data_IF_182951596206
#
_entry.id   IF_182951596206
#
_cell.length_a   1.000
_cell.length_b   1.000
_cell.length_c   1.000
_cell.angle_alpha   90.00
_cell.angle_beta   90.00
_cell.angle_gamma   90.00
#
_symmetry.space_group_name_H-M   'P 1'
#
loop_
_entity.id
_entity.type
_entity.pdbx_description
1 polymer ?
#
# COMPACT_ATOMS: atom_id res chain seq x y z
N UNK A 1 14.25 18.90 18.53
CA UNK A 1 15.29 17.67 18.78
C UNK A 1 16.42 17.41 17.73
N UNK A 2 15.57 16.89 16.39
CA UNK A 2 16.17 16.74 14.92
C UNK A 2 17.43 17.30 14.50
N UNK A 3 17.19 18.43 14.44
CA UNK A 3 17.96 19.85 13.74
C UNK A 3 19.10 20.10 15.00
N UNK A 4 19.29 19.99 15.62
CA UNK A 4 20.69 19.98 16.23
C UNK A 4 21.42 18.70 16.33
N UNK A 5 20.53 17.61 15.84
CA UNK A 5 21.28 15.84 15.80
C UNK A 5 22.09 16.27 15.09
N UNK A 6 21.52 16.55 13.89
CA UNK A 6 22.04 16.71 12.35
C UNK A 6 22.99 17.67 12.35
N UNK A 7 23.02 18.82 12.73
CA UNK A 7 23.80 20.22 12.91
C UNK A 7 25.24 19.51 13.02
N UNK A 8 25.38 18.77 14.77
CA UNK A 8 26.38 18.18 15.58
C UNK A 8 26.94 16.56 14.49
N UNK A 9 26.09 15.89 13.69
CA UNK A 9 26.42 15.00 13.00
C UNK A 9 27.19 15.53 11.68
N UNK A 10 26.78 16.19 10.98
CA UNK A 10 27.77 17.63 9.88
C UNK A 10 29.00 17.84 10.76
N UNK A 11 28.78 18.47 11.64
CA UNK A 11 30.29 18.76 12.96
C UNK A 11 31.29 17.52 12.42
N UNK A 12 31.03 16.58 12.98
CA UNK A 12 31.65 15.49 13.29
C UNK A 12 32.23 14.88 12.18
N UNK A 13 31.57 14.98 10.97
CA UNK A 13 32.09 14.54 9.68
C UNK A 13 32.97 15.06 9.08
N UNK A 14 32.88 16.28 9.45
CA UNK A 14 33.62 17.86 8.99
C UNK A 14 32.98 18.21 7.67
N UNK A 15 32.06 17.76 6.76
CA UNK A 15 31.35 18.18 5.96
C UNK A 15 30.38 19.70 6.28
N UNK A 16 30.49 20.19 4.96
CA UNK A 16 29.48 21.29 4.83
C UNK A 16 28.30 20.79 4.56
N UNK A 17 26.80 21.85 5.02
CA UNK A 17 25.91 21.15 4.55
C UNK A 17 25.71 21.33 2.93
N UNK A 18 25.86 22.42 2.69
CA UNK A 18 26.55 22.54 1.42
C UNK A 18 27.03 21.39 0.03
N UNK A 19 27.85 20.36 0.73
CA UNK A 19 28.38 19.29 -0.20
C UNK A 19 27.52 18.48 0.15
N UNK A 20 26.21 17.67 1.26
CA UNK A 20 25.29 17.22 0.73
C UNK A 20 25.07 16.68 -0.83
N UNK A 21 25.45 15.82 -1.21
CA UNK A 21 24.74 15.11 -2.67
C UNK A 21 23.26 14.77 -2.71
N UNK A 22 22.74 14.05 -1.86
CA UNK A 22 21.25 13.46 -1.26
C UNK A 22 21.23 13.67 0.20
N UNK A 23 19.74 13.59 0.77
CA UNK A 23 19.28 13.26 1.73
C UNK A 23 17.96 12.40 1.84
N UNK A 24 18.52 11.46 3.04
CA UNK A 24 17.39 9.91 2.95
C UNK A 24 16.55 10.42 3.96
N UNK A 25 14.80 10.48 4.04
CA UNK A 25 14.08 9.95 5.03
C UNK A 25 13.92 8.95 5.32
N UNK A 26 12.96 8.55 6.11
CA UNK A 26 12.53 7.36 6.64
C UNK A 26 11.38 7.57 6.57
N UNK A 27 10.51 7.41 5.68
CA UNK A 27 8.83 7.47 5.36
C UNK A 27 7.91 6.74 6.82
N UNK A 28 8.42 5.99 7.33
CA UNK A 28 7.65 5.46 8.68
C UNK A 28 7.58 3.75 8.19
N UNK A 29 6.80 2.85 8.80
CA UNK A 29 5.73 3.23 9.99
C UNK A 29 6.15 3.99 11.34
N UNK A 30 5.49 4.90 11.45
CA UNK A 30 5.72 5.53 12.94
C UNK A 30 4.59 6.39 13.02
N UNK A 31 5.20 7.09 14.57
CA UNK A 31 3.73 8.26 15.11
C UNK A 31 3.51 9.40 13.89
N UNK A 32 2.09 9.48 13.75
CA UNK A 32 1.82 10.91 12.67
C UNK A 32 2.87 11.84 12.61
N UNK A 33 3.03 12.29 14.39
CA UNK A 33 3.93 13.55 14.40
C UNK A 33 5.61 13.36 13.87
N UNK A 34 5.88 12.29 14.47
CA UNK A 34 7.38 12.09 14.16
C UNK A 34 7.98 11.43 12.88
N UNK A 35 6.89 10.94 11.94
CA UNK A 35 7.66 10.74 10.35
C UNK A 35 7.65 12.15 10.08
N UNK A 36 5.88 13.00 10.54
CA UNK A 36 5.86 14.22 9.76
C UNK A 36 7.04 15.40 10.36
N UNK A 37 7.90 15.27 10.82
CA UNK A 37 8.73 16.23 11.73
C UNK A 37 10.16 15.93 11.38
N UNK A 38 10.54 13.88 11.20
CA UNK A 38 11.47 13.50 10.53
C UNK A 38 11.63 13.94 8.79
N UNK A 39 10.47 13.88 8.24
CA UNK A 39 10.05 13.85 6.48
C UNK A 39 10.35 15.91 6.62
N UNK A 40 9.79 16.49 7.16
CA UNK A 40 10.06 17.95 7.20
C UNK A 40 11.15 18.54 7.20
N UNK A 41 11.75 18.01 8.01
CA UNK A 41 13.04 18.31 8.52
C UNK A 41 14.25 17.85 7.41
N UNK A 42 14.11 17.00 6.58
CA UNK A 42 14.74 16.01 5.54
C UNK A 42 14.70 16.76 4.09
N UNK A 43 12.74 17.44 3.86
CA UNK A 43 12.63 17.98 2.99
C UNK A 43 13.67 19.38 3.61
N UNK A 44 13.56 19.93 4.35
CA UNK A 44 13.98 21.52 4.82
C UNK A 44 16.05 21.39 5.07
N UNK A 45 16.04 20.34 4.84
CA UNK A 45 17.95 20.30 4.66
C UNK A 45 18.52 19.75 3.28
N UNK A 46 17.39 19.67 2.66
CA UNK A 46 17.78 19.16 1.21
C UNK A 46 17.46 20.23 0.51
N UNK A 47 16.37 21.16 0.59
CA UNK A 47 16.56 22.61 0.14
C UNK A 47 17.44 24.18 0.41
N UNK A 48 18.04 23.41 1.83
CA UNK A 48 18.84 24.88 2.31
C UNK A 48 20.45 23.70 1.93
N UNK A 49 21.18 22.81 1.20
CA UNK A 49 21.78 22.20 0.51
C UNK A 49 21.69 22.05 -0.76
N UNK A 50 20.94 21.56 -0.86
CA UNK A 50 20.62 21.69 -2.77
C UNK A 50 20.71 20.13 -3.06
N UNK A 51 20.80 19.45 -1.84
CA UNK A 51 20.78 17.91 -2.28
C UNK A 51 19.48 17.33 -2.24
N UNK A 52 19.38 16.51 -3.56
CA UNK A 52 18.65 15.63 -4.13
C UNK A 52 17.88 14.80 -2.76
N UNK A 53 16.56 14.62 -2.30
CA UNK A 53 15.76 14.59 -1.24
C UNK A 53 15.09 12.58 -1.67
N UNK A 54 15.64 11.87 -1.24
CA UNK A 54 15.41 10.39 -1.05
C UNK A 54 14.46 9.98 -0.11
N UNK A 55 13.26 8.53 -0.24
CA UNK A 55 12.77 7.81 0.89
C UNK A 55 13.03 6.85 0.92
N UNK A 56 12.93 6.07 1.90
CA UNK A 56 12.20 4.65 2.09
C UNK A 56 11.61 4.19 3.21
N UNK A 57 11.12 3.51 3.63
CA UNK A 57 10.22 2.81 4.58
C UNK A 57 11.25 2.11 5.57
N UNK A 58 10.87 1.89 6.95
CA UNK A 58 11.70 1.43 7.83
C UNK A 58 11.60 -0.29 7.31
N UNK A 59 10.41 -0.21 6.88
CA UNK A 59 9.96 -2.16 6.88
C UNK A 59 11.04 -2.07 5.28
N UNK A 60 10.46 -1.61 4.55
CA UNK A 60 11.65 -2.07 3.45
C UNK A 60 12.88 -1.95 3.47
N UNK A 61 13.57 -0.94 4.34
CA UNK A 61 15.18 -0.95 4.67
C UNK A 61 15.44 -2.03 5.30
N UNK A 62 14.50 -2.47 6.10
CA UNK A 62 14.83 -4.02 7.33
C UNK A 62 14.93 -4.97 6.32
N UNK A 63 13.78 -5.16 5.24
CA UNK A 63 13.61 -6.33 4.49
C UNK A 63 14.74 -6.34 3.74
N UNK A 64 15.42 -5.22 3.22
CA UNK A 64 16.71 -5.06 2.10
C UNK A 64 17.92 -5.20 2.72
N UNK A 65 18.00 -5.15 4.15
CA UNK A 65 19.12 -5.60 4.99
C UNK A 65 19.41 -7.13 5.40
N UNK A 66 18.15 -7.67 5.29
CA UNK A 66 18.05 -9.00 5.86
C UNK A 66 18.75 -9.92 5.08
N UNK A 67 19.60 -10.88 5.86
CA UNK A 67 20.58 -11.98 5.16
C UNK A 67 19.42 -12.64 5.05
N UNK A 68 18.42 -12.31 4.04
CA UNK A 68 17.21 -13.76 3.65
C UNK A 68 17.06 -14.22 2.45
N UNK A 69 16.82 -15.47 1.92
CA UNK A 69 17.25 -16.04 0.95
C UNK A 69 16.01 -17.03 0.37
N UNK A 70 15.30 -17.32 -0.22
CA UNK A 70 13.58 -18.55 -0.62
C UNK A 70 13.30 -18.00 0.82
N UNK A 71 12.55 -16.82 1.33
CA UNK A 71 11.92 -16.65 2.48
C UNK A 71 11.02 -15.43 2.55
N UNK A 72 9.86 -15.50 3.27
CA UNK A 72 9.06 -14.63 3.87
C UNK A 72 9.97 -13.76 4.93
N UNK A 73 10.30 -12.66 4.43
CA UNK A 73 10.91 -11.39 5.59
C UNK A 73 10.18 -10.67 6.15
N UNK A 74 10.04 -10.62 7.16
CA UNK A 74 8.71 -10.09 8.06
C UNK A 74 9.26 -8.94 9.07
N UNK A 75 9.69 -8.09 8.53
CA UNK A 75 10.02 -6.44 9.48
C UNK A 75 9.06 -6.58 10.50
N UNK A 76 9.43 -6.30 11.62
CA UNK A 76 8.54 -5.87 12.95
C UNK A 76 9.03 -4.84 13.70
N UNK A 77 8.34 -3.83 13.65
CA UNK A 77 8.60 -2.15 14.13
C UNK A 77 7.75 -2.16 15.51
N UNK A 78 8.13 -1.59 16.34
CA UNK A 78 7.31 -1.29 17.60
C UNK A 78 6.27 -0.15 16.98
N UNK A 79 4.97 -0.52 17.47
CA UNK A 79 3.69 0.33 17.07
C UNK A 79 3.22 1.60 18.60
N UNK A 80 3.79 0.90 19.82
CA UNK A 80 3.47 0.83 21.15
C UNK A 80 2.42 0.22 21.42
N UNK A 81 1.77 0.02 22.87
CA UNK A 81 0.33 -0.10 23.22
C UNK A 81 0.82 -1.87 23.19
N UNK A 82 1.92 -2.70 23.10
CA UNK A 82 1.87 -3.93 22.79
C UNK A 82 1.33 -4.51 20.90
N UNK A 83 1.62 -3.19 20.49
CA UNK A 83 1.63 -3.94 18.98
C UNK A 83 2.77 -3.60 18.34
N UNK A 84 2.91 -3.94 16.87
CA UNK A 84 3.78 -3.94 15.95
C UNK A 84 3.62 -3.44 14.54
N UNK A 85 4.04 -2.65 13.42
CA UNK A 85 3.95 -2.58 12.67
C UNK A 85 5.08 -3.98 11.95
N UNK A 86 4.15 -4.44 10.91
CA UNK A 86 4.52 -5.59 10.36
C UNK A 86 4.81 -5.56 8.82
N UNK A 87 6.20 -5.52 8.17
CA UNK A 87 6.11 -5.52 6.58
C UNK A 87 5.96 -6.77 6.04
N UNK A 88 5.59 -7.14 5.12
CA UNK A 88 5.63 -8.55 4.04
C UNK A 88 6.30 -8.63 2.88
N UNK A 89 7.48 -9.16 2.79
CA UNK A 89 8.30 -9.01 1.40
C UNK A 89 8.80 -10.57 1.53
N UNK A 90 8.53 -11.00 0.43
CA UNK A 90 9.88 -12.27 -0.49
C UNK A 90 10.89 -11.63 -0.79
N UNK A 91 12.13 -12.89 -0.17
CA UNK A 91 13.18 -12.90 -0.83
C UNK A 91 13.45 -13.97 -1.81
N UNK A 92 13.74 -13.57 -2.80
CA UNK A 92 14.26 -15.02 -4.05
C UNK A 92 15.65 -15.39 -3.63
N UNK A 93 16.13 -16.44 -4.67
CA UNK A 93 17.15 -16.92 -4.29
C UNK A 93 18.42 -16.38 -3.93
N UNK A 94 18.66 -14.89 -4.54
CA UNK A 94 19.63 -14.15 -4.14
C UNK A 94 19.72 -13.50 -3.49
N UNK A 95 18.33 -13.33 -2.20
CA UNK A 95 18.30 -12.22 -1.35
C UNK A 95 17.43 -11.10 -1.87
N UNK A 96 17.03 -10.98 -3.17
CA UNK A 96 16.62 -9.68 -3.94
C UNK A 96 15.21 -9.44 -2.62
N UNK A 97 14.74 -8.54 -2.13
CA UNK A 97 13.72 -8.56 -1.60
C UNK A 97 12.51 -7.52 -2.44
N UNK A 98 11.21 -8.46 -3.03
CA UNK A 98 10.17 -7.78 -3.39
C UNK A 98 8.78 -7.46 -2.32
N UNK A 99 8.49 -6.42 -2.47
CA UNK A 99 6.90 -6.19 -1.41
C UNK A 99 6.10 -7.41 -2.01
N UNK A 100 5.21 -8.06 -0.92
CA UNK A 100 4.33 -9.04 -1.18
C UNK A 100 2.86 -8.51 -0.75
N UNK A 101 2.90 -7.89 0.28
CA UNK A 101 1.37 -7.19 0.54
C UNK A 101 1.53 -6.05 1.44
N UNK A 102 0.23 -5.78 1.48
CA UNK A 102 0.35 -4.11 2.57
C UNK A 102 0.45 -4.45 3.92
N UNK A 103 1.74 -3.54 4.68
CA UNK A 103 1.86 -3.57 5.99
C UNK A 103 0.87 -3.26 6.82
N UNK A 104 0.76 -4.18 8.04
CA UNK A 104 -0.11 -4.37 8.95
C UNK A 104 -0.06 -3.68 10.02
N UNK A 105 -0.58 -3.37 11.06
CA UNK A 105 -0.28 -2.84 12.77
C UNK A 105 -1.13 -3.96 13.64
N UNK A 106 -0.95 -4.22 14.56
CA UNK A 106 -1.47 -4.87 15.51
C UNK A 106 -0.86 -5.54 16.68
N UNK A 107 -1.47 -6.64 17.30
CA UNK A 107 -0.56 -7.28 18.35
C UNK A 107 0.19 -8.75 17.00
N UNK A 108 0.61 -9.35 17.62
CA UNK A 108 1.51 -10.41 17.14
C UNK A 108 1.05 -11.44 16.40
N UNK A 109 -0.12 -11.66 17.02
CA UNK A 109 -1.36 -12.68 16.37
C UNK A 109 -1.89 -12.34 15.28
N UNK A 110 -2.46 -11.42 15.24
CA UNK A 110 -3.01 -10.52 13.51
C UNK A 110 -1.61 -10.66 13.01
N UNK A 111 -0.56 -10.41 13.22
CA UNK A 111 0.84 -10.61 11.98
C UNK A 111 0.80 -12.19 11.83
N UNK A 112 0.61 -12.66 12.42
CA UNK A 112 0.74 -14.36 12.29
C UNK A 112 -0.15 -15.06 11.28
N UNK A 113 -1.58 -14.39 11.47
CA UNK A 113 -2.79 -14.80 10.82
C UNK A 113 -2.50 -14.52 8.91
N UNK A 114 -1.83 -12.78 8.85
CA UNK A 114 -0.92 -12.52 7.84
C UNK A 114 -0.06 -13.34 7.28
N UNK A 115 0.97 -13.76 8.46
CA UNK A 115 1.77 -14.73 7.42
C UNK A 115 1.29 -16.23 7.19
N UNK A 116 0.13 -16.47 7.86
CA UNK A 116 -0.37 -17.51 6.54
C UNK A 116 -1.40 -17.11 5.70
N UNK A 117 -1.48 -16.50 5.55
CA UNK A 117 -2.19 -15.62 4.45
C UNK A 117 -1.31 -15.92 2.96
N UNK A 118 -0.30 -14.97 3.56
CA UNK A 118 0.96 -14.53 2.61
C UNK A 118 2.27 -15.46 2.46
N UNK A 119 2.59 -15.88 2.85
CA UNK A 119 3.27 -17.59 2.96
C UNK A 119 3.35 -18.24 1.60
N UNK A 120 1.88 -18.50 1.28
CA UNK A 120 2.23 -19.28 0.28
C UNK A 120 2.36 -18.89 -1.18
N UNK A 121 1.71 -17.82 -1.43
CA UNK A 121 2.14 -16.24 -2.04
C UNK A 121 3.55 -16.40 -2.60
N UNK A 122 4.49 -16.03 -1.54
CA UNK A 122 5.59 -16.30 -1.55
C UNK A 122 6.53 -17.06 -2.49
N UNK A 123 6.10 -18.08 -2.22
CA UNK A 123 6.59 -19.26 -2.75
C UNK A 123 8.03 -19.52 -1.98
N UNK A 124 8.04 -18.92 -0.82
CA UNK A 124 9.07 -19.67 0.26
C UNK A 124 8.07 -20.32 1.14
N UNK A 125 9.56 -21.46 1.75
CA UNK A 125 9.07 -22.58 3.10
C UNK A 125 9.13 -21.77 3.99
N UNK A 126 10.00 -20.78 4.20
CA UNK A 126 10.50 -20.25 5.59
C UNK A 126 10.02 -19.12 5.91
N UNK A 127 9.79 -18.45 6.74
CA UNK A 127 9.37 -17.37 7.68
C UNK A 127 10.69 -17.24 8.37
N UNK A 128 11.64 -15.24 8.15
CA UNK A 128 12.12 -14.36 9.04
C UNK A 128 11.79 -13.26 9.66
N UNK A 129 11.59 -13.26 10.23
CA UNK A 129 11.04 -12.25 11.22
C UNK A 129 12.49 -11.22 12.09
N UNK A 130 12.81 -10.02 11.58
CA UNK A 130 13.41 -9.06 11.52
C UNK A 130 13.28 -7.52 12.12
N UNK A 131 14.22 -7.14 12.93
CA UNK A 131 13.55 -5.56 13.39
C UNK A 131 13.43 -5.71 14.80
N UNK A 132 13.71 -4.05 15.44
CA UNK A 132 13.83 -4.23 16.38
C UNK A 132 12.12 -4.62 17.58
N UNK A 133 12.07 -4.82 17.24
CA UNK A 133 10.58 -5.69 17.51
C UNK A 133 10.28 -7.03 18.06
N UNK A 134 11.23 -7.82 17.64
CA UNK A 134 11.08 -9.27 17.39
C UNK A 134 11.65 -9.96 18.95
N UNK A 135 12.23 -9.46 19.44
CA UNK A 135 13.24 -10.01 20.76
C UNK A 135 11.59 -9.91 21.76
N UNK A 136 10.81 -8.85 21.71
CA UNK A 136 9.63 -8.18 22.41
C UNK A 136 8.53 -9.70 22.52
N UNK A 137 8.57 -9.82 20.92
CA UNK A 137 7.23 -11.18 20.29
C UNK A 137 7.82 -12.24 20.67
N UNK A 138 9.02 -12.66 20.26
CA UNK A 138 10.03 -14.10 20.05
C UNK A 138 9.08 -15.14 20.55
N UNK A 139 8.70 -15.16 21.51
CA UNK A 139 8.11 -16.67 22.55
C UNK A 139 7.20 -16.99 21.15
N UNK A 140 5.72 -15.63 21.11
CA UNK A 140 4.48 -15.80 19.85
C UNK A 140 5.35 -16.26 19.06
N UNK A 141 6.05 -16.07 18.39
CA UNK A 141 6.60 -15.91 16.83
C UNK A 141 7.40 -17.10 16.63
N UNK A 142 8.17 -17.68 17.66
CA UNK A 142 9.11 -19.22 17.99
C UNK A 142 7.73 -20.16 17.64
N UNK A 143 6.77 -19.88 18.66
CA UNK A 143 5.65 -21.35 18.97
C UNK A 143 4.60 -21.38 17.54
N UNK A 144 4.68 -19.95 16.94
CA UNK A 144 3.89 -20.52 15.62
C UNK A 144 4.84 -20.77 14.50
N UNK A 145 5.90 -20.08 14.46
CA UNK A 145 7.17 -20.70 13.67
C UNK A 145 8.30 -20.60 14.00
N UNK A 146 9.00 -22.27 14.59
CA UNK A 146 9.98 -22.47 15.04
C UNK A 146 11.55 -22.04 13.91
N UNK A 147 12.34 -21.83 15.11
CA UNK A 147 13.76 -21.23 13.98
C UNK A 147 13.42 -20.14 13.10
N UNK A 148 11.92 -18.90 13.23
CA UNK A 148 11.92 -18.30 12.59
C UNK A 148 12.28 -16.52 13.18
N UNK A 149 12.86 -16.64 13.96
CA UNK A 149 13.82 -15.91 15.22
C UNK A 149 15.38 -15.92 15.21
N UNK A 150 16.15 -16.82 14.46
CA UNK A 150 17.58 -17.78 14.97
C UNK A 150 18.19 -16.40 14.96
N UNK A 151 19.44 -17.04 16.04
CA UNK A 151 20.40 -15.50 16.33
C UNK A 151 20.77 -15.24 15.31
N UNK A 152 21.07 -15.51 14.04
CA UNK A 152 21.70 -15.45 13.04
C UNK A 152 20.65 -13.91 12.39
N UNK A 153 19.79 -13.80 12.55
CA UNK A 153 18.81 -12.94 11.96
C UNK A 153 19.05 -11.65 12.94
N UNK A 154 18.43 -10.16 12.09
CA UNK A 154 19.24 -9.04 12.73
C UNK A 154 17.47 -8.41 13.18
N UNK A 155 18.11 -8.64 14.83
CA UNK A 155 17.14 -7.92 15.61
C UNK A 155 17.12 -6.11 15.83
N UNK A 156 18.08 -5.60 15.50
CA UNK A 156 18.68 -4.29 15.74
C UNK A 156 17.74 -3.28 14.76
N UNK A 157 17.43 -1.92 15.76
CA UNK A 157 16.52 -1.19 14.61
C UNK A 157 17.44 -0.60 13.38
N UNK A 158 16.68 -0.01 12.62
CA UNK A 158 17.13 0.73 11.73
C UNK A 158 17.98 1.33 11.38
N UNK A 159 19.54 1.08 10.94
CA UNK A 159 20.45 1.86 10.94
C UNK A 159 20.55 2.71 10.07
N UNK A 160 20.90 4.12 9.47
CA UNK A 160 21.56 5.26 8.46
C UNK A 160 22.49 4.67 6.92
N UNK A 161 22.57 3.26 7.36
CA UNK A 161 23.60 2.86 6.52
C UNK A 161 21.94 1.87 5.91
N UNK A 162 21.42 1.53 5.95
CA UNK A 162 20.04 0.47 5.60
C UNK A 162 19.38 1.35 4.99
N UNK A 163 18.86 2.55 5.43
CA UNK A 163 18.16 3.06 4.33
C UNK A 163 18.54 4.05 3.72
N UNK A 164 20.09 4.61 4.13
CA UNK A 164 20.84 4.91 2.63
C UNK A 164 20.74 4.06 1.74
N UNK A 165 20.69 2.93 1.76
CA UNK A 165 20.97 1.43 0.47
C UNK A 165 19.53 1.41 -0.15
N UNK A 166 18.70 0.98 0.87
CA UNK A 166 17.73 1.31 0.40
C UNK A 166 17.11 2.10 -0.37
N UNK A 167 17.02 3.43 0.26
CA UNK A 167 17.04 4.88 -0.21
C UNK A 167 17.49 4.91 -1.88
N UNK A 168 18.54 4.70 -1.83
CA UNK A 168 19.30 4.50 -3.55
C UNK A 168 19.14 3.56 -4.14
N UNK A 169 18.48 2.35 -3.74
CA UNK A 169 18.27 0.96 -4.39
C UNK A 169 17.85 1.47 -6.05
N UNK A 170 17.19 2.28 -6.18
CA UNK A 170 16.64 2.35 -7.65
C UNK A 170 15.12 1.44 -8.04
N UNK A 171 15.08 0.31 -6.86
CA UNK A 171 13.89 -0.28 -6.74
C UNK A 171 12.38 -0.31 -7.12
N UNK A 172 12.35 1.20 -6.47
CA UNK A 172 11.16 1.56 -6.62
C UNK A 172 10.14 0.47 -6.03
N UNK A 173 8.52 1.13 -6.38
CA UNK A 173 7.92 0.31 -5.65
C UNK A 173 7.47 -1.28 -5.52
N UNK A 174 7.86 -1.90 -6.38
CA UNK A 174 8.15 -3.76 -6.23
C UNK A 174 9.03 -4.14 -5.08
N UNK A 175 9.67 -3.27 -4.35
CA UNK A 175 10.51 -3.15 -3.31
C UNK A 175 10.00 -2.47 -2.34
N UNK A 176 8.83 -2.00 -2.44
CA UNK A 176 8.37 -1.54 -1.02
C UNK A 176 8.78 0.00 -0.86
N UNK A 177 9.21 0.72 -1.81
CA UNK A 177 10.26 2.06 -1.52
C UNK A 177 9.28 3.00 -2.84
N UNK A 178 9.35 4.47 -2.80
CA UNK A 178 8.67 4.82 -3.38
C UNK A 178 9.62 5.08 -4.93
N UNK A 179 8.05 5.47 -5.79
CA UNK A 179 8.43 5.57 -7.24
C UNK A 179 9.03 7.03 -7.73
N UNK A 180 10.38 6.36 -8.60
CA UNK A 180 11.22 7.91 -8.69
C UNK A 180 10.56 9.22 -9.67
N UNK A 181 10.61 10.59 -8.83
CA UNK A 181 9.72 11.67 -9.60
C UNK A 181 8.48 11.86 -8.79
N UNK A 182 8.27 10.56 -7.56
CA UNK A 182 7.47 10.92 -6.76
C UNK A 182 7.17 11.68 -5.94
N UNK A 183 6.07 12.71 -5.31
CA UNK A 183 6.54 13.22 -3.70
C UNK A 183 6.44 12.05 -3.08
N UNK A 184 7.56 12.40 -2.32
CA UNK A 184 7.55 11.90 -1.01
C UNK A 184 6.53 11.42 -0.06
N UNK A 185 5.66 10.52 0.46
CA UNK A 185 4.51 10.66 1.30
C UNK A 185 5.30 9.81 2.50
N UNK A 186 4.69 10.36 3.39
CA UNK A 186 4.58 9.39 4.87
C UNK A 186 3.52 8.10 4.60
N UNK A 187 4.33 6.53 5.09
CA UNK A 187 3.41 5.67 5.08
C UNK A 187 2.66 5.50 6.68
N UNK A 188 1.36 5.85 6.33
CA UNK A 188 0.33 5.68 7.20
C UNK A 188 -0.14 4.04 7.81
N UNK A 189 -0.07 3.30 8.69
CA UNK A 189 -1.00 2.24 8.71
C UNK A 189 -1.73 1.97 9.51
N UNK A 190 -1.81 3.18 10.65
CA UNK A 190 -2.27 3.58 11.28
C UNK A 190 -3.81 4.63 10.68
N UNK A 191 -4.70 4.88 10.43
CA UNK A 191 -5.99 5.84 10.38
C UNK A 191 -5.44 6.97 12.01
N UNK A 192 -4.40 7.92 11.38
CA UNK A 192 -4.60 9.08 12.48
C UNK A 192 -5.73 9.70 12.67
N UNK A 193 -6.02 9.75 13.70
CA UNK A 193 -7.61 9.95 14.50
C UNK A 193 -7.94 11.18 14.41
N UNK A 194 -6.96 11.97 14.19
CA UNK A 194 -7.23 13.87 13.51
C UNK A 194 -7.64 13.83 12.02
N UNK A 195 -7.23 13.15 11.49
CA UNK A 195 -7.77 12.78 9.41
C UNK A 195 -9.14 12.30 9.61
N UNK A 196 -9.48 11.40 10.39
CA UNK A 196 -11.11 11.05 10.88
C UNK A 196 -11.75 11.71 10.84
N UNK A 197 -11.75 12.81 12.00
CA UNK A 197 -12.33 13.55 12.57
C UNK A 197 -12.18 14.84 10.96
N UNK A 198 -11.22 15.71 10.91
CA UNK A 198 -11.22 16.33 9.70
C UNK A 198 -12.06 15.91 8.20
N UNK A 199 -11.87 14.67 8.12
CA UNK A 199 -12.68 13.89 7.18
C UNK A 199 -14.25 14.10 7.28
N UNK A 200 -14.74 13.64 8.37
CA UNK A 200 -15.99 13.61 9.06
C UNK A 200 -17.02 15.02 8.75
N UNK A 201 -16.01 16.39 8.66
CA UNK A 201 -16.28 17.78 8.80
C UNK A 201 -16.66 18.31 7.20
N UNK A 202 -15.38 17.52 6.36
CA UNK A 202 -15.53 18.28 4.78
C UNK A 202 -16.32 17.53 4.00
N UNK A 203 -16.57 16.75 4.62
CA UNK A 203 -18.15 16.00 3.47
C UNK A 203 -18.96 16.48 3.56
N UNK A 204 -19.59 17.45 4.26
CA UNK A 204 -21.18 17.49 4.59
C UNK A 204 -22.06 18.42 3.67
N UNK A 205 -21.22 19.20 2.38
CA UNK A 205 -21.54 20.21 1.33
C UNK A 205 -22.74 19.42 0.35
N UNK A 206 -22.78 18.35 -0.22
CA UNK A 206 -23.65 17.61 -0.94
C UNK A 206 -23.59 16.50 -1.11
N UNK A 207 -24.51 16.11 -1.26
CA UNK A 207 -24.69 14.41 -1.26
C UNK A 207 -24.41 13.78 -2.46
N UNK A 208 -23.59 11.92 -2.26
CA UNK A 208 -23.00 11.58 -3.53
C UNK A 208 -24.05 10.73 -3.85
N UNK A 209 -24.53 10.63 -5.07
CA UNK A 209 -25.14 9.85 -5.58
C UNK A 209 -24.31 9.09 -6.55
N UNK A 210 -24.91 7.71 -7.29
CA UNK A 210 -24.52 6.71 -7.73
C UNK A 210 -25.77 6.82 -8.55
N UNK A 211 -25.08 6.76 -10.18
CA UNK A 211 -26.12 6.33 -11.36
C UNK A 211 -25.24 5.84 -12.29
N UNK A 212 -25.92 4.91 -13.31
CA UNK A 212 -25.36 4.07 -14.26
C UNK A 212 -24.51 5.27 -15.28
N UNK A 213 -23.02 4.76 -15.57
CA UNK A 213 -22.36 5.16 -16.49
C UNK A 213 -22.85 4.63 -18.10
N UNK A 214 -23.23 5.81 -18.74
CA UNK A 214 -23.59 6.28 -20.13
C UNK A 214 -22.59 6.78 -21.28
N UNK A 215 -22.34 6.60 -22.17
CA UNK A 215 -21.88 7.20 -23.17
C UNK A 215 -21.54 8.78 -23.39
N UNK A 216 -21.99 9.30 -22.83
CA UNK A 216 -21.61 10.53 -22.42
C UNK A 216 -20.71 11.07 -21.70
N UNK A 217 -20.54 10.24 -20.87
CA UNK A 217 -19.75 10.84 -19.50
C UNK A 217 -18.05 9.94 -20.17
N UNK A 218 -18.01 8.98 -21.44
CA UNK A 218 -16.76 8.62 -21.43
C UNK A 218 -15.36 9.32 -21.35
N UNK A 219 -15.88 10.76 -22.06
CA UNK A 219 -14.98 11.60 -22.52
C UNK A 219 -14.23 12.18 -20.73
N UNK A 220 -14.83 12.90 -19.77
CA UNK A 220 -15.00 12.92 -18.02
C UNK A 220 -14.34 11.74 -17.81
N UNK A 221 -14.65 10.40 -17.89
CA UNK A 221 -14.18 9.62 -17.25
C UNK A 221 -12.64 9.20 -17.96
N UNK A 222 -12.29 9.76 -19.18
CA UNK A 222 -11.24 8.74 -19.81
C UNK A 222 -9.87 10.01 -19.19
N UNK A 223 -10.78 11.27 -18.91
CA UNK A 223 -9.75 12.01 -18.27
C UNK A 223 -9.11 11.91 -17.02
N UNK A 224 -10.10 11.55 -16.00
CA UNK A 224 -9.92 10.89 -15.16
C UNK A 224 -8.91 9.47 -14.71
N UNK A 225 -9.30 8.80 -15.92
CA UNK A 225 -8.29 7.21 -15.98
C UNK A 225 -6.71 7.77 -16.15
N UNK A 226 -6.47 8.80 -17.54
CA UNK A 226 -4.96 9.19 -18.00
C UNK A 226 -4.66 9.87 -16.24
N UNK A 227 -5.15 10.93 -15.43
CA UNK A 227 -4.45 11.25 -14.41
C UNK A 227 -4.75 10.17 -13.43
N UNK A 228 -5.23 9.24 -13.19
CA UNK A 228 -5.28 8.17 -12.34
C UNK A 228 -4.64 7.12 -12.51
N UNK A 229 -4.59 6.68 -13.71
CA UNK A 229 -3.51 5.22 -14.03
C UNK A 229 -2.55 5.38 -14.92
N UNK A 230 -1.29 5.08 -14.34
CA UNK A 230 -0.53 5.01 -15.49
C UNK A 230 -0.43 4.11 -17.00
N UNK A 231 -1.34 3.24 -17.07
CA UNK A 231 -1.91 2.48 -18.14
C UNK A 231 -3.24 2.62 -18.46
N UNK A 232 -3.66 3.87 -18.71
CA UNK A 232 -5.19 4.42 -19.22
C UNK A 232 -5.77 3.58 -19.90
N UNK A 233 -7.16 3.22 -19.90
CA UNK A 233 -8.01 2.81 -21.24
C UNK A 233 -8.28 4.13 -22.18
N UNK A 234 -7.97 3.17 -23.18
CA UNK A 234 -8.66 4.81 -23.91
C UNK A 234 -10.39 4.59 -24.09
N UNK A 235 -10.81 5.78 -24.62
CA UNK A 235 -12.55 6.13 -24.56
C UNK A 235 -13.39 4.78 -25.57
N UNK A 236 -12.11 4.14 -26.50
CA UNK A 236 -13.01 3.64 -27.63
C UNK A 236 -13.30 2.16 -26.64
N UNK A 237 -12.39 1.93 -25.46
CA UNK A 237 -12.64 0.87 -24.65
C UNK A 237 -13.90 0.78 -24.04
N UNK A 238 -14.33 2.21 -23.23
CA UNK A 238 -15.07 2.22 -22.44
C UNK A 238 -16.03 2.40 -23.32
N UNK A 239 -16.24 2.72 -24.63
CA UNK A 239 -17.36 2.92 -25.59
C UNK A 239 -18.19 0.90 -26.05
N UNK A 240 -17.25 0.45 -26.19
CA UNK A 240 -17.55 -1.09 -26.32
C UNK A 240 -17.86 -1.69 -25.20
N UNK A 241 -16.88 -1.12 -23.98
CA UNK A 241 -17.55 -2.13 -22.88
C UNK A 241 -19.34 -2.09 -22.25
N UNK A 242 -19.71 -0.47 -22.68
CA UNK A 242 -20.97 -0.28 -22.06
C UNK A 242 -21.88 -0.66 -23.14
N UNK A 243 -21.86 -1.32 -24.38
CA UNK A 243 -22.95 -1.93 -25.63
C UNK A 243 -22.97 -3.36 -24.55
N UNK A 244 -22.07 -3.86 -23.62
CA UNK A 244 -22.52 -5.42 -23.24
C UNK A 244 -23.17 -5.46 -22.20
N UNK A 245 -24.10 -6.20 -22.14
CA UNK A 245 -24.80 -6.75 -21.32
C UNK A 245 -24.70 -7.15 -19.76
N UNK A 246 -23.46 -8.01 -19.71
CA UNK A 246 -22.52 -8.72 -18.82
C UNK A 246 -21.71 -7.49 -18.21
N UNK A 247 -21.69 -5.98 -18.59
CA UNK A 247 -20.98 -5.01 -17.60
C UNK A 247 -21.91 -4.28 -16.67
N UNK A 248 -21.24 -4.10 -15.41
CA UNK A 248 -22.00 -3.42 -14.65
C UNK A 248 -20.69 -1.95 -14.17
N UNK A 249 -21.37 -0.93 -14.54
CA UNK A 249 -20.62 0.48 -14.54
C UNK A 249 -21.59 1.95 -14.43
N UNK A 250 -21.03 1.93 -13.51
CA UNK A 250 -21.63 3.00 -12.17
C UNK A 250 -20.60 4.37 -11.96
N UNK A 251 -21.19 5.65 -11.88
CA UNK A 251 -20.61 6.66 -12.03
C UNK A 251 -21.29 7.18 -10.38
N UNK A 252 -20.47 7.85 -9.74
CA UNK A 252 -20.55 8.88 -8.34
C UNK A 252 -20.33 9.69 -8.77
N UNK A 253 -21.34 10.87 -8.54
CA UNK A 253 -21.23 12.55 -8.69
C UNK A 253 -21.79 12.83 -7.36
N UNK A 254 -20.99 14.01 -7.03
CA UNK A 254 -21.40 15.34 -6.02
C UNK A 254 -21.82 16.84 -6.79
N UNK A 255 -22.62 17.03 -6.49
CA UNK A 255 -22.84 18.10 -7.08
C UNK A 255 -23.15 18.48 -8.54
N UNK A 256 -23.58 17.36 -9.22
CA UNK A 256 -23.36 17.16 -10.66
C UNK A 256 -22.05 17.13 -11.33
N UNK A 257 -21.02 17.03 -10.28
CA UNK A 257 -19.89 16.51 -10.78
C UNK A 257 -19.54 15.57 -10.69
N UNK A 258 -18.29 14.53 -11.53
CA UNK A 258 -17.78 13.13 -11.61
C UNK A 258 -16.99 12.92 -10.35
N UNK A 259 -17.34 12.39 -9.52
CA UNK A 259 -16.68 11.97 -7.95
C UNK A 259 -15.52 10.79 -8.40
N UNK A 260 -15.83 9.87 -9.01
CA UNK A 260 -15.67 8.83 -9.93
C UNK A 260 -16.57 7.45 -10.44
N UNK A 261 -15.74 6.63 -10.58
CA UNK A 261 -16.78 5.42 -11.28
C UNK A 261 -16.05 3.88 -11.13
N UNK A 262 -16.96 3.23 -11.27
CA UNK A 262 -16.59 1.79 -11.69
C UNK A 262 -16.76 1.21 -12.79
N UNK A 263 -16.15 0.18 -12.72
CA UNK A 263 -16.92 -0.81 -14.21
C UNK A 263 -16.63 -1.94 -13.92
N UNK A 264 -17.19 -3.19 -13.92
CA UNK A 264 -17.18 -4.46 -13.79
C UNK A 264 -17.82 -5.40 -14.75
N UNK A 265 -17.21 -6.91 -15.15
CA UNK A 265 -18.13 -7.60 -15.84
C UNK A 265 -18.26 -8.90 -14.37
N UNK A 266 -19.97 -9.02 -14.80
CA UNK A 266 -20.44 -10.30 -14.21
C UNK A 266 -21.12 -11.05 -15.47
N UNK A 267 -20.07 -12.16 -15.59
CA UNK A 267 -21.01 -13.32 -16.52
C UNK A 267 -21.10 -14.92 -15.19
N UNK A 268 -21.51 -15.63 -15.94
CA UNK A 268 -21.12 -17.33 -15.14
C UNK A 268 -21.37 -17.12 -13.82
N UNK A 269 -21.93 -16.37 -12.93
CA UNK A 269 -22.02 -16.58 -11.48
C UNK A 269 -20.81 -16.18 -11.18
N UNK A 270 -20.42 -15.78 -11.32
CA UNK A 270 -18.68 -15.07 -10.85
C UNK A 270 -19.03 -13.20 -11.71
N UNK A 271 -17.82 -12.43 -11.01
CA UNK A 271 -17.69 -11.00 -11.64
C UNK A 271 -15.87 -10.99 -11.19
N UNK A 272 -15.86 -9.68 -12.04
CA UNK A 272 -14.35 -9.34 -11.97
C UNK A 272 -14.38 -7.61 -12.01
N UNK A 273 -13.91 -6.91 -10.88
CA UNK A 273 -13.65 -5.90 -11.09
C UNK A 273 -12.50 -5.05 -12.13
N UNK A 274 -13.20 -4.79 -12.75
CA UNK A 274 -12.08 -3.90 -14.19
C UNK A 274 -11.06 -3.02 -13.19
N UNK A 275 -11.71 -1.49 -13.79
CA UNK A 275 -11.53 -0.36 -12.67
C UNK A 275 -12.19 0.41 -11.77
N UNK A 276 -11.62 1.05 -10.56
CA UNK A 276 -12.37 1.88 -9.83
C UNK A 276 -11.67 2.84 -9.15
N UNK A 277 -12.26 4.17 -9.68
CA UNK A 277 -11.25 5.23 -9.69
C UNK A 277 -12.19 6.27 -9.06
N UNK A 278 -11.41 7.08 -7.97
CA UNK A 278 -12.08 8.19 -7.75
C UNK A 278 -10.92 9.59 -8.06
N UNK A 279 -12.14 10.34 -8.52
CA UNK A 279 -11.08 11.90 -8.44
C UNK A 279 -10.38 12.23 -7.95
N UNK A 280 -9.08 13.27 -8.04
CA UNK A 280 -7.91 13.03 -6.80
C UNK A 280 -8.88 14.06 -5.93
N UNK A 281 -9.31 14.75 -6.14
CA UNK A 281 -9.96 16.34 -5.17
C UNK A 281 -11.10 15.23 -4.39
N UNK A 282 -11.80 14.40 -5.06
CA UNK A 282 -12.82 13.69 -3.84
C UNK A 282 -12.23 12.63 -3.81
N UNK A 283 -10.66 12.33 -3.17
CA UNK A 283 -10.26 11.12 -2.72
C UNK A 283 -10.94 11.19 -1.06
N UNK A 284 -10.41 10.14 -0.04
CA UNK A 284 -11.15 10.13 1.22
C UNK A 284 -12.26 10.91 1.62
N UNK A 285 -13.26 10.65 0.40
CA UNK A 285 -14.55 11.30 1.04
C UNK A 285 -15.52 10.08 0.93
N UNK A 286 -15.39 9.06 0.89
CA UNK A 286 -16.01 7.88 0.85
C UNK A 286 -16.39 7.25 -0.88
N UNK A 287 -16.32 7.93 -1.84
CA UNK A 287 -16.61 7.72 -3.00
C UNK A 287 -16.30 6.12 -3.30
N UNK A 288 -15.51 5.93 -3.76
CA UNK A 288 -14.98 4.11 -3.74
C UNK A 288 -15.42 3.35 -2.88
N UNK A 289 -15.88 3.50 -1.46
CA UNK A 289 -16.24 2.71 -1.05
C UNK A 289 -17.55 2.57 -1.34
N UNK A 290 -18.82 3.56 -1.29
CA UNK A 290 -20.05 3.76 -1.72
C UNK A 290 -20.37 3.12 -3.02
N UNK A 291 -19.16 3.10 -4.34
CA UNK A 291 -18.97 2.16 -5.57
C UNK A 291 -19.22 0.66 -5.23
N UNK A 292 -18.22 0.44 -4.24
CA UNK A 292 -17.81 -0.94 -4.22
C UNK A 292 -18.80 -1.25 -3.59
N UNK A 293 -19.90 -0.70 -2.38
CA UNK A 293 -21.05 -1.36 -1.30
C UNK A 293 -22.08 -1.56 -2.97
N UNK A 294 -21.87 -0.53 -3.82
CA UNK A 294 -23.43 -0.97 -4.73
C UNK A 294 -22.98 -2.12 -5.68
N UNK A 295 -21.67 -2.24 -5.77
CA UNK A 295 -21.36 -3.49 -6.88
C UNK A 295 -21.38 -5.29 -6.24
N UNK A 296 -21.15 -4.68 -4.22
CA UNK A 296 -21.29 -6.06 -3.88
C UNK A 296 -22.61 -6.40 -3.47
N UNK A 297 -23.72 -5.13 -3.22
CA UNK A 297 -24.80 -5.33 -3.20
C UNK A 297 -25.35 -6.15 -4.84
N UNK A 298 -25.25 -5.18 -5.65
CA UNK A 298 -25.64 -5.77 -6.89
C UNK A 298 -25.07 -7.11 -6.98
N UNK A 299 -24.04 -8.07 -7.12
CA UNK A 299 -23.45 -9.31 -6.76
C UNK A 299 -24.22 -10.07 -6.07
N UNK A 300 -24.50 -9.18 -4.79
CA UNK A 300 -25.77 -10.33 -3.64
C UNK A 300 -26.53 -10.37 -4.33
N UNK A 301 -27.54 -9.60 -4.70
CA UNK A 301 -29.03 -9.82 -5.63
C UNK A 301 -29.08 -10.54 -6.88
N UNK A 302 -27.86 -10.21 -7.77
CA UNK A 302 -27.62 -11.49 -8.47
C UNK A 302 -27.43 -12.87 -8.50
N UNK A 303 -27.10 -13.40 -7.03
CA UNK A 303 -26.45 -14.42 -6.67
C UNK A 303 -25.03 -14.52 -6.88
N UNK A 304 -24.35 -13.59 -7.11
CA UNK A 304 -22.98 -13.90 -7.81
C UNK A 304 -22.46 -14.71 -6.72
N UNK A 305 -21.51 -16.01 -6.87
CA UNK A 305 -20.67 -16.99 -6.11
C UNK A 305 -19.28 -16.28 -5.48
N UNK A 306 -18.85 -15.33 -6.90
CA UNK A 306 -17.70 -14.52 -6.04
C UNK A 306 -17.32 -13.38 -7.28
N UNK A 307 -16.46 -12.28 -6.93
CA UNK A 307 -16.19 -11.49 -6.68
C UNK A 307 -14.60 -11.46 -6.91
N UNK A 308 -13.89 -10.88 -8.17
CA UNK A 308 -12.50 -10.89 -8.16
C UNK A 308 -11.80 -9.28 -8.56
N UNK A 309 -10.29 -9.02 -8.85
CA UNK A 309 -9.48 -8.47 -8.91
C UNK A 309 -8.50 -8.28 -8.53
N UNK A 310 -7.27 -7.52 -9.55
CA UNK A 310 -6.41 -7.22 -9.29
C UNK A 310 -5.50 -6.03 -8.71
N UNK A 311 -4.73 -5.92 -7.67
CA UNK A 311 -4.29 -4.70 -7.07
C UNK A 311 -3.15 -4.87 -7.21
N UNK A 312 -2.07 -3.29 -7.36
CA UNK A 312 -0.80 -3.30 -7.09
C UNK A 312 -0.37 -3.83 -5.31
N UNK A 313 1.25 -4.37 -5.48
CA UNK A 313 1.29 -4.60 -3.73
C UNK A 313 0.95 -3.58 -3.16
N UNK A 314 1.64 -2.31 -3.89
CA UNK A 314 1.82 -1.36 -2.95
C UNK A 314 1.12 -0.15 -2.78
N UNK A 315 -0.40 -0.47 -3.45
CA UNK A 315 -1.68 0.43 -3.89
C UNK A 315 -2.59 -0.57 -1.80
N UNK A 316 -1.81 -0.16 -0.76
CA UNK A 316 -2.11 -0.16 0.53
C UNK A 316 -3.31 0.38 0.43
N UNK A 317 -4.18 1.65 0.27
CA UNK A 317 -5.46 2.24 0.32
C UNK A 317 -6.44 1.55 -0.38
N UNK A 318 -6.24 0.74 -1.52
CA UNK A 318 -6.93 -0.15 -2.05
C UNK A 318 -7.38 -1.28 -1.55
N UNK A 319 -6.37 -1.98 -1.72
CA UNK A 319 -6.09 -3.16 -0.65
C UNK A 319 -6.94 -3.35 0.67
N UNK A 320 -6.73 -2.38 1.55
CA UNK A 320 -7.64 -1.81 2.68
C UNK A 320 -9.07 -1.55 2.68
N UNK A 321 -9.41 -1.15 1.28
CA UNK A 321 -11.00 -0.74 0.75
C UNK A 321 -11.66 -2.07 0.80
N UNK A 322 -10.54 -2.89 -0.28
CA UNK A 322 -11.01 -4.26 -0.33
C UNK A 322 -11.77 -4.93 0.66
N UNK A 323 -10.40 -5.33 1.53
CA UNK A 323 -10.63 -6.01 3.08
C UNK A 323 -11.77 -5.55 3.68
N UNK A 324 -12.21 -4.26 3.82
CA UNK A 324 -13.26 -3.75 4.12
C UNK A 324 -14.58 -4.33 3.90
N UNK A 325 -14.77 -4.50 2.67
CA UNK A 325 -15.33 -4.97 2.09
C UNK A 325 -16.22 -6.79 1.96
N UNK A 326 -15.13 -7.43 2.33
CA UNK A 326 -15.17 -8.80 2.72
C UNK A 326 -13.97 -9.51 1.51
N UNK A 327 -13.38 -8.74 0.69
CA UNK A 327 -12.08 -9.11 0.12
C UNK A 327 -11.25 -9.87 0.41
N UNK A 328 -10.98 -10.84 -0.14
CA UNK A 328 -9.46 -11.48 0.67
C UNK A 328 -8.86 -12.00 -0.19
N UNK A 329 -7.58 -12.27 -0.21
CA UNK A 329 -6.53 -12.85 -0.65
C UNK A 329 -6.30 -13.61 -1.07
N UNK A 330 -6.54 -13.96 -2.50
CA UNK A 330 -6.65 -15.27 -3.55
C UNK A 330 -5.44 -15.76 -4.02
N UNK A 331 -4.77 -14.70 -4.74
CA UNK A 331 -3.45 -15.25 -5.35
C UNK A 331 -2.63 -14.04 -5.60
N UNK A 332 -1.53 -14.67 -6.79
CA UNK A 332 -0.39 -13.05 -6.71
C UNK A 332 -0.03 -13.43 -8.39
N UNK A 333 -0.29 -12.04 -9.29
CA UNK A 333 0.41 -12.57 -10.63
C UNK A 333 1.64 -11.73 -10.80
N UNK A 334 2.67 -12.38 -10.86
CA UNK A 334 3.93 -11.60 -10.84
C UNK A 334 4.61 -10.92 -11.80
N UNK A 335 4.71 -9.73 -12.47
CA UNK A 335 5.48 -8.35 -12.50
C UNK A 335 4.06 -8.16 -13.58
N UNK A 336 3.15 -8.21 -12.86
CA UNK A 336 2.15 -8.06 -13.63
C UNK A 336 1.96 -6.47 -14.31
N UNK A 337 2.14 -5.33 -13.79
CA UNK A 337 2.23 -3.70 -13.98
C UNK A 337 3.49 -3.82 -14.74
N UNK A 338 3.50 -3.42 -16.16
CA UNK A 338 4.24 -3.37 -16.91
C UNK A 338 5.30 -2.32 -16.78
N UNK A 339 4.33 -1.28 -16.00
CA UNK A 339 5.39 0.34 -15.79
C UNK A 339 6.32 0.35 -14.76
N UNK A 340 6.13 -0.68 -13.88
CA UNK A 340 7.03 -0.35 -12.52
C UNK A 340 7.54 -2.03 -12.24
N UNK A 341 6.81 -3.27 -12.92
CA UNK A 341 7.21 -4.81 -12.66
C UNK A 341 6.78 -5.09 -11.40
N UNK A 342 5.68 -4.57 -10.73
CA UNK A 342 5.43 -4.85 -9.81
C UNK A 342 4.21 -6.14 -10.20
N UNK A 343 4.22 -6.92 -8.58
CA UNK A 343 3.28 -7.66 -8.73
C UNK A 343 1.18 -6.79 -8.23
N UNK A 344 0.88 -8.30 -9.15
CA UNK A 344 -0.33 -8.02 -8.68
C UNK A 344 -1.26 -8.69 -7.70
N UNK A 345 -1.75 -8.33 -6.43
CA UNK A 345 -2.54 -9.37 -5.49
C UNK A 345 -4.10 -9.49 -5.91
N UNK A 346 -4.27 -10.53 -6.61
CA UNK A 346 -5.42 -11.47 -6.81
C UNK A 346 -6.22 -11.05 -5.55
N UNK A 347 -7.06 -10.31 -5.56
CA UNK A 347 -8.59 -10.91 -4.21
C UNK A 347 -9.53 -11.06 -4.44
N UNK A 348 -10.29 -11.59 -3.32
CA UNK A 348 -11.64 -12.29 -4.37
C UNK A 348 -12.35 -11.75 -2.87
N UNK A 349 -13.55 -11.75 -3.15
CA UNK A 349 -15.08 -12.04 -2.51
C UNK A 349 -15.70 -12.74 -2.70
N UNK A 350 -16.39 -13.57 -1.87
CA UNK A 350 -17.37 -14.32 -1.96
C UNK A 350 -18.48 -14.68 -0.93
N UNK A 351 -19.77 -14.88 -1.83
CA UNK A 351 -20.92 -14.71 -1.15
C UNK A 351 -21.19 -15.54 -0.01
N UNK A 352 -21.43 -15.20 1.30
CA UNK A 352 -22.01 -15.71 2.58
C UNK A 352 -22.72 -16.82 2.21
N UNK A 353 -22.71 -18.09 1.92
CA UNK A 353 -23.37 -18.97 2.22
C UNK A 353 -24.34 -18.99 3.25
N UNK A 354 -25.86 -18.73 3.03
CA UNK A 354 -26.57 -18.42 4.44
C UNK A 354 -26.87 -19.87 4.02
N UNK A 355 -26.28 -20.53 5.24
CA UNK A 355 -26.55 -21.44 6.09
C UNK A 355 -28.04 -21.94 6.53
#
# INVERSE_FOLDING_TARGET
RLTPLVARALERSGLAPRSLRWVAADLGPGSFTGVRVGLATAEALALASGAMLCGATSLASLAGAAPARRALVVPLVPAGRREVYAGFFRADRSGLVSLLAAPQVGPAERVLAHVEETLPLSGASDVRFVGPAVPRERDALERARPGSTALAFRHAGLSARDLAQAARSGRGPRAGLPAAGRPLEPLYVRSAQAEERVRHKASAGEPLVLRPFRAADVPQVAAVEREVFSDPWPEAFFRGELTHSGVYAMIAERGGRLAGYLLAWLAGGSGHIGNLATVPGERRRGVARRLLEDLVERASVMGLRSLTLEVRVSNFAAQALYRAHGFRLAGLRRGYYRDTGEDALIMEWRAQVRG
#
